data_IF_744393529798
#
_entry.id   IF_744393529798
#
_cell.length_a   1.000
_cell.length_b   1.000
_cell.length_c   1.000
_cell.angle_alpha   90.00
_cell.angle_beta   90.00
_cell.angle_gamma   90.00
#
_symmetry.space_group_name_H-M   'P 1'
#
loop_
_entity.id
_entity.type
_entity.pdbx_description
1 polymer ?
#
# COMPACT_ATOMS: atom_id res chain seq x y z
N UNK A 1 -18.32 17.32 -2.70
CA UNK A 1 -16.88 16.66 -2.38
C UNK A 1 -16.37 16.68 -1.72
N UNK A 2 -15.71 16.32 -1.34
CA UNK A 2 -14.33 15.54 -0.58
C UNK A 2 -13.19 16.78 -0.75
N UNK A 3 -12.74 17.80 0.33
CA UNK A 3 -11.47 18.46 0.04
C UNK A 3 -10.01 18.06 0.50
N UNK A 4 -10.36 16.78 0.67
CA UNK A 4 -8.98 15.66 0.68
C UNK A 4 -8.38 15.25 -0.90
N UNK A 5 -7.57 15.38 -1.13
CA UNK A 5 -7.02 15.77 -2.38
C UNK A 5 -6.54 13.86 -2.81
N UNK A 6 -6.41 13.09 -2.21
CA UNK A 6 -6.32 11.35 -2.60
C UNK A 6 -7.27 10.72 -2.94
N UNK A 7 -8.88 11.63 -2.06
CA UNK A 7 -10.15 11.35 -2.60
C UNK A 7 -10.34 12.33 -4.06
N UNK A 8 -10.50 13.41 -3.96
CA UNK A 8 -10.31 14.25 -4.90
C UNK A 8 -10.08 14.02 -6.15
N UNK A 9 -8.82 13.97 -6.05
CA UNK A 9 -7.92 13.28 -7.48
C UNK A 9 -7.59 11.62 -7.82
N UNK A 10 -9.13 10.72 -7.14
CA UNK A 10 -9.14 9.54 -7.29
C UNK A 10 -9.16 9.28 -8.93
N UNK A 11 -7.90 8.51 -9.49
CA UNK A 11 -8.75 8.13 -10.56
C UNK A 11 -9.93 7.34 -10.90
N UNK A 12 -10.54 8.01 -12.06
CA UNK A 12 -12.10 7.24 -12.39
C UNK A 12 -12.10 6.52 -13.83
N UNK A 13 -11.08 6.49 -14.87
CA UNK A 13 -10.93 5.85 -15.98
C UNK A 13 -9.45 5.17 -15.56
N UNK A 14 -9.45 4.08 -16.18
CA UNK A 14 -8.38 3.19 -16.69
C UNK A 14 -6.62 4.19 -17.01
N UNK A 15 -7.21 5.18 -18.33
CA UNK A 15 -5.86 5.59 -18.37
C UNK A 15 -4.97 6.98 -17.40
N UNK A 16 -5.87 7.35 -16.48
CA UNK A 16 -5.50 7.83 -15.02
C UNK A 16 -4.96 7.11 -14.02
N UNK A 17 -4.16 5.87 -14.63
CA UNK A 17 -4.36 4.81 -13.59
C UNK A 17 -2.90 4.50 -13.45
N UNK A 18 -2.11 5.13 -12.77
CA UNK A 18 -0.78 4.75 -12.89
C UNK A 18 0.13 3.56 -11.51
N UNK A 19 1.22 3.72 -11.99
CA UNK A 19 2.55 2.80 -11.39
C UNK A 19 2.25 1.30 -11.54
N UNK A 20 1.16 0.78 -12.35
CA UNK A 20 0.71 -0.50 -12.76
C UNK A 20 0.31 -0.74 -13.70
N UNK A 21 1.18 -0.42 -14.67
CA UNK A 21 1.10 -0.66 -16.30
C UNK A 21 1.22 -2.09 -16.81
N UNK A 22 1.77 -3.24 -15.82
CA UNK A 22 1.41 -4.72 -15.90
C UNK A 22 0.25 -4.86 -15.91
N UNK A 23 -1.00 -4.68 -15.53
CA UNK A 23 -2.14 -4.82 -14.65
C UNK A 23 -3.10 -4.33 -16.22
N UNK A 24 -2.63 -3.58 -16.65
CA UNK A 24 -3.69 -2.14 -17.77
C UNK A 24 -3.89 -3.07 -18.81
N UNK A 25 -3.81 -3.43 -19.76
CA UNK A 25 -4.03 -4.61 -20.47
C UNK A 25 -5.29 -5.56 -20.50
N UNK A 26 -5.08 -6.46 -19.30
CA UNK A 26 -5.95 -7.57 -19.33
C UNK A 26 -7.25 -6.41 -19.00
N UNK A 27 -7.53 -5.57 -18.11
CA UNK A 27 -8.43 -4.48 -17.35
C UNK A 27 -8.98 -3.91 -18.94
N UNK A 28 -7.84 -3.79 -19.60
CA UNK A 28 -8.69 -3.08 -20.60
C UNK A 28 -9.49 -3.67 -21.17
N UNK A 29 -8.85 -5.25 -21.89
CA UNK A 29 -9.66 -5.96 -22.37
C UNK A 29 -10.92 -6.77 -21.54
N UNK A 30 -11.55 -6.65 -20.27
CA UNK A 30 -12.67 -6.58 -19.74
C UNK A 30 -13.49 -5.36 -20.15
N UNK A 31 -12.99 -3.85 -19.60
CA UNK A 31 -13.53 -2.90 -19.87
C UNK A 31 -14.29 -3.05 -21.67
N UNK A 32 -13.34 -3.14 -22.53
CA UNK A 32 -13.97 -3.54 -24.05
C UNK A 32 -14.56 -5.04 -24.35
N UNK A 33 -15.20 -5.30 -23.66
CA UNK A 33 -15.24 -6.76 -23.12
C UNK A 33 -14.65 -7.89 -24.19
N UNK A 34 -13.79 -7.83 -24.39
CA UNK A 34 -12.84 -8.78 -25.09
C UNK A 34 -12.41 -9.95 -24.21
N UNK A 35 -12.97 -9.61 -22.76
CA UNK A 35 -12.32 -10.51 -21.92
C UNK A 35 -13.78 -10.62 -20.88
N UNK A 36 -13.51 -11.87 -20.45
CA UNK A 36 -15.11 -11.61 -19.35
C UNK A 36 -14.77 -11.36 -17.90
N UNK A 37 -15.44 -10.51 -17.39
CA UNK A 37 -15.43 -10.19 -15.91
C UNK A 37 -15.03 -11.28 -14.48
N UNK A 38 -14.49 -11.18 -13.86
CA UNK A 38 -13.75 -12.21 -13.23
C UNK A 38 -14.47 -11.94 -11.91
N UNK A 39 -14.15 -13.28 -10.20
CA UNK A 39 -13.54 -12.22 -9.44
C UNK A 39 -12.46 -12.48 -9.10
N UNK A 40 -11.72 -11.29 -8.34
CA UNK A 40 -10.73 -10.94 -8.12
C UNK A 40 -10.55 -10.75 -6.88
N UNK A 41 -8.76 -11.50 -6.30
CA UNK A 41 -8.05 -11.10 -4.70
C UNK A 41 -6.87 -10.06 -5.68
N UNK A 42 -7.17 -8.48 -5.22
CA UNK A 42 -6.05 -7.51 -5.32
C UNK A 42 -5.13 -7.53 -3.91
N UNK A 43 -3.90 -8.06 -4.08
CA UNK A 43 -2.42 -8.14 -3.38
C UNK A 43 -1.74 -6.98 -3.69
N UNK A 44 -1.49 -6.28 -2.16
CA UNK A 44 -0.19 -5.72 -2.09
C UNK A 44 -0.09 -5.85 -0.82
N UNK A 45 1.55 -5.49 -0.69
CA UNK A 45 1.92 -5.83 1.15
C UNK A 45 1.66 -3.72 1.14
N UNK A 46 2.05 -3.33 0.46
CA UNK A 46 1.93 -1.33 0.85
C UNK A 46 0.41 -1.19 0.57
N UNK A 47 0.33 -0.39 1.15
CA UNK A 47 -1.17 0.62 1.41
C UNK A 47 -0.31 1.32 0.29
N UNK A 48 -1.85 2.14 -0.53
CA UNK A 48 -1.68 3.42 -1.62
C UNK A 48 -1.61 2.77 -2.93
N UNK A 49 -1.56 1.53 -2.96
CA UNK A 49 -1.15 0.70 -4.41
C UNK A 49 -2.34 1.11 -5.57
N UNK A 50 -3.72 1.30 -4.77
CA UNK A 50 -4.87 1.61 -5.81
C UNK A 50 -5.40 0.08 -6.15
N UNK A 51 -5.53 -0.57 -5.35
CA UNK A 51 -6.51 -1.40 -5.46
C UNK A 51 -7.53 -1.62 -5.38
N UNK A 52 -8.26 -0.51 -4.01
CA UNK A 52 -9.74 -0.07 -3.99
C UNK A 52 -10.27 0.61 -5.02
N UNK A 53 -9.03 1.39 -6.02
CA UNK A 53 -9.66 2.13 -6.88
C UNK A 53 -10.04 1.98 -8.33
N UNK A 54 -9.02 0.51 -8.64
CA UNK A 54 -9.19 -0.24 -9.68
C UNK A 54 -10.71 -1.30 -9.81
N UNK A 55 -11.25 -0.80 -8.21
CA UNK A 55 -12.01 -1.67 -8.47
C UNK A 55 -13.23 -0.34 -8.64
N UNK A 56 -13.80 0.48 -8.29
CA UNK A 56 -14.07 1.57 -8.62
C UNK A 56 -14.04 1.91 -9.77
N UNK A 57 -13.12 1.73 -10.48
CA UNK A 57 -12.58 2.03 -12.20
C UNK A 57 -13.55 1.28 -12.97
N UNK A 58 -13.05 0.15 -12.62
CA UNK A 58 -13.93 -1.30 -13.63
C UNK A 58 -15.90 -1.35 -13.26
N UNK A 59 -15.97 -0.96 -11.96
CA UNK A 59 -17.40 -0.83 -11.74
C UNK A 59 -18.14 0.63 -12.51
N UNK A 60 -17.39 1.77 -12.71
CA UNK A 60 -17.75 2.54 -13.26
C UNK A 60 -17.72 2.24 -15.08
N UNK A 61 -16.50 2.02 -15.03
CA UNK A 61 -16.47 1.63 -17.19
C UNK A 61 -17.36 0.34 -17.72
N UNK A 62 -17.56 -0.76 -16.97
CA UNK A 62 -18.44 -1.67 -16.72
C UNK A 62 -20.15 -1.16 -16.93
N UNK A 63 -20.58 0.05 -16.59
CA UNK A 63 -22.02 0.17 -15.50
C UNK A 63 -22.13 -0.82 -14.63
N UNK A 64 -21.35 -1.35 -13.73
CA UNK A 64 -21.55 -2.21 -12.44
C UNK A 64 -22.45 -1.18 -11.37
N UNK A 65 -22.92 -2.01 -10.57
CA UNK A 65 -23.35 -1.53 -9.33
C UNK A 65 -22.06 -1.95 -8.32
N UNK A 66 -21.54 -0.95 -7.41
CA UNK A 66 -20.53 -1.20 -6.72
C UNK A 66 -21.14 -1.36 -5.06
N UNK A 67 -21.13 -2.42 -4.13
CA UNK A 67 -21.09 -2.44 -2.74
C UNK A 67 -19.80 -2.24 -2.41
N UNK A 68 -19.44 -1.83 -1.18
CA UNK A 68 -18.09 -1.48 -0.68
C UNK A 68 -18.00 -1.96 0.79
N UNK A 69 -17.78 -3.17 1.00
CA UNK A 69 -17.42 -3.02 2.54
C UNK A 69 -15.78 -3.13 3.20
N UNK A 70 -15.96 -2.78 4.07
CA UNK A 70 -14.26 -2.98 4.59
C UNK A 70 -14.32 -3.85 5.74
N UNK A 71 -14.06 -4.88 5.86
CA UNK A 71 -13.80 -5.95 6.79
C UNK A 71 -13.25 -5.93 7.60
N UNK A 72 -12.50 -4.76 8.05
CA UNK A 72 -11.61 -4.74 8.76
C UNK A 72 -12.00 -4.36 10.67
N UNK A 73 -13.43 -4.17 10.38
CA UNK A 73 -14.62 -3.49 11.61
C UNK A 73 -14.74 -5.09 12.06
N UNK A 74 -15.20 -4.76 13.84
CA UNK A 74 -15.79 -6.10 14.44
C UNK A 74 -17.03 -6.34 14.27
N UNK A 75 -17.79 -5.76 13.46
CA UNK A 75 -19.02 -6.29 12.45
C UNK A 75 -18.98 -7.08 11.16
N UNK A 76 -18.22 -6.64 10.27
CA UNK A 76 -18.11 -6.57 9.21
C UNK A 76 -17.14 -7.79 9.00
N UNK A 77 -16.21 -8.30 9.83
CA UNK A 77 -15.56 -9.23 9.81
C UNK A 77 -15.72 -10.99 9.94
N UNK A 78 -16.82 -11.01 10.45
CA UNK A 78 -17.55 -12.01 11.29
C UNK A 78 -18.59 -13.18 10.20
N UNK A 79 -18.73 -14.03 10.49
CA UNK A 79 -20.00 -15.07 9.67
C UNK A 79 -20.92 -14.47 9.25
N UNK A 80 -22.02 -13.72 10.70
CA UNK A 80 -23.14 -12.78 10.27
C UNK A 80 -22.81 -12.28 9.75
N UNK A 81 -21.73 -11.13 8.98
CA UNK A 81 -22.00 -10.47 8.23
C UNK A 81 -22.05 -10.85 6.83
N UNK A 82 -21.44 -11.90 6.23
CA UNK A 82 -21.60 -12.73 5.34
C UNK A 82 -23.22 -13.44 4.93
N UNK A 83 -23.66 -13.69 6.41
CA UNK A 83 -25.03 -14.90 6.20
C UNK A 83 -25.87 -13.53 5.98
N UNK A 84 -25.81 -12.05 6.84
CA UNK A 84 -26.69 -11.29 6.78
C UNK A 84 -26.67 -10.01 5.83
N UNK A 85 -25.71 -9.43 5.18
CA UNK A 85 -25.39 -8.52 4.37
C UNK A 85 -25.46 -8.82 2.82
N UNK A 86 -24.13 -9.99 2.93
CA UNK A 86 -23.46 -10.35 1.34
C UNK A 86 -24.47 -11.45 1.10
N UNK A 87 -24.29 -12.69 1.61
CA UNK A 87 -25.49 -13.79 0.60
C UNK A 87 -27.02 -12.88 0.15
N UNK A 88 -27.72 -12.00 0.98
CA UNK A 88 -28.72 -11.61 0.27
C UNK A 88 -28.65 -11.20 -0.77
N UNK A 89 -27.58 -10.12 -0.94
CA UNK A 89 -26.90 -8.95 -1.96
C UNK A 89 -26.45 -10.17 -3.04
N UNK A 90 -25.71 -11.17 -2.58
CA UNK A 90 -25.21 -12.00 -3.42
C UNK A 90 -26.50 -12.57 -4.26
N UNK A 91 -27.46 -12.97 -4.08
CA UNK A 91 -28.64 -13.70 -4.58
C UNK A 91 -29.70 -13.02 -5.10
N UNK A 92 -29.84 -11.66 -4.93
CA UNK A 92 -30.33 -10.38 -5.62
C UNK A 92 -31.01 -10.91 -6.76
N UNK A 93 -30.46 -11.73 -7.27
CA UNK A 93 -30.73 -11.73 -9.05
C UNK A 93 -30.15 -10.67 -9.55
N UNK A 94 -29.10 -9.56 -9.54
CA UNK A 94 -28.63 -8.78 -10.15
C UNK A 94 -27.18 -8.83 -10.79
N UNK A 95 -27.27 -9.16 -11.80
CA UNK A 95 -25.71 -9.56 -12.31
C UNK A 95 -24.89 -8.59 -12.71
N UNK A 96 -24.89 -7.29 -12.81
CA UNK A 96 -24.36 -6.22 -12.77
C UNK A 96 -23.72 -5.38 -11.48
N UNK A 97 -23.50 -6.21 -10.55
CA UNK A 97 -22.74 -5.69 -9.08
C UNK A 97 -21.33 -6.43 -9.35
N UNK A 98 -20.29 -5.62 -8.56
CA UNK A 98 -19.56 -5.47 -7.55
C UNK A 98 -19.55 -5.94 -6.44
N UNK A 99 -19.38 -6.86 -5.67
CA UNK A 99 -19.01 -6.89 -4.03
C UNK A 99 -17.99 -6.60 -3.87
N UNK A 100 -17.30 -5.33 -3.12
CA UNK A 100 -15.90 -5.14 -3.35
C UNK A 100 -15.77 -5.65 -1.85
N UNK A 101 -14.72 -6.34 -1.13
CA UNK A 101 -14.57 -6.64 0.13
C UNK A 101 -12.89 -6.21 0.61
N UNK A 102 -12.88 -4.89 1.16
CA UNK A 102 -11.38 -4.04 1.43
C UNK A 102 -11.56 -4.67 2.51
N UNK A 103 -9.77 -4.90 2.85
CA UNK A 103 -8.79 -5.54 3.71
C UNK A 103 -9.55 -6.93 4.18
N UNK A 104 -9.53 -7.55 3.08
CA UNK A 104 -10.42 -8.79 2.99
C UNK A 104 -9.47 -10.16 4.01
N UNK A 105 -7.91 -9.74 4.26
CA UNK A 105 -6.91 -10.89 5.10
C UNK A 105 -7.33 -10.37 6.49
N UNK A 106 -8.74 -9.53 7.14
CA UNK A 106 -9.39 -9.44 8.52
C UNK A 106 -10.21 -10.23 8.42
N UNK A 107 -11.09 -10.83 7.47
CA UNK A 107 -12.02 -11.84 7.57
C UNK A 107 -11.75 -13.26 8.23
N UNK A 108 -12.66 -13.31 9.29
CA UNK A 108 -12.47 -14.54 10.23
C UNK A 108 -12.69 -15.83 9.27
N UNK A 109 -11.74 -17.01 9.78
CA UNK A 109 -11.85 -18.29 8.83
C UNK A 109 -13.36 -18.87 8.60
N UNK A 110 -14.01 -18.44 9.51
CA UNK A 110 -15.38 -18.80 9.66
C UNK A 110 -16.30 -18.18 8.19
N UNK A 111 -15.93 -16.44 8.39
CA UNK A 111 -16.57 -15.76 7.40
C UNK A 111 -15.85 -15.93 6.12
N UNK A 112 -14.38 -16.34 5.59
CA UNK A 112 -14.23 -16.70 4.53
C UNK A 112 -14.68 -18.27 4.34
N UNK A 113 -14.61 -18.91 4.88
CA UNK A 113 -15.81 -20.78 4.40
C UNK A 113 -16.85 -20.23 4.33
N UNK A 114 -17.61 -19.45 4.59
CA UNK A 114 -18.94 -18.88 4.26
C UNK A 114 -19.05 -17.99 3.23
N UNK A 115 -18.02 -17.45 2.44
CA UNK A 115 -18.07 -16.59 1.51
C UNK A 115 -17.56 -18.11 0.13
N UNK A 116 -17.39 -19.25 0.28
CA UNK A 116 -16.89 -20.05 -0.29
C UNK A 116 -18.52 -20.37 -1.29
N UNK A 117 -19.09 -20.82 -0.36
CA UNK A 117 -20.57 -21.11 -1.47
C UNK A 117 -21.00 -19.67 -2.27
N UNK A 118 -21.30 -18.80 -1.59
CA UNK A 118 -21.91 -17.44 -2.20
C UNK A 118 -21.05 -17.04 -3.31
N UNK A 119 -19.48 -17.39 -3.74
CA UNK A 119 -18.74 -16.87 -4.75
C UNK A 119 -19.14 -18.14 -5.62
N UNK A 120 -19.35 -19.38 -5.45
CA UNK A 120 -19.68 -20.41 -6.37
C UNK A 120 -21.27 -20.55 -7.13
N UNK A 121 -22.10 -19.82 -6.18
CA UNK A 121 -23.48 -19.45 -6.43
C UNK A 121 -24.17 -18.22 -6.89
N UNK A 122 -23.08 -17.03 -6.75
CA UNK A 122 -23.82 -15.66 -7.22
C UNK A 122 -23.24 -15.63 -8.68
N UNK A 123 -24.40 -14.23 -8.77
CA UNK A 123 -24.44 -13.91 -10.65
C UNK A 123 -23.94 -12.36 -10.10
N UNK A 124 -23.01 -11.98 -9.22
CA UNK A 124 -22.67 -10.98 -8.97
C UNK A 124 -20.83 -11.11 -8.99
N UNK A 125 -20.22 -10.22 -9.28
CA UNK A 125 -18.70 -10.22 -9.48
C UNK A 125 -17.78 -9.69 -7.57
N UNK A 126 -17.07 -10.55 -7.16
CA UNK A 126 -16.29 -10.22 -5.90
C UNK A 126 -14.97 -9.50 -6.22
N UNK A 127 -14.87 -8.49 -5.37
CA UNK A 127 -13.24 -8.18 -5.87
C UNK A 127 -13.00 -8.04 -4.23
N UNK A 128 -11.62 -8.71 -3.93
CA UNK A 128 -11.45 -8.96 -2.06
C UNK A 128 -9.88 -8.14 -2.42
N UNK A 129 -9.61 -6.63 -1.55
CA UNK A 129 -8.83 -6.61 -1.32
C UNK A 129 -7.86 -6.80 -0.18
N UNK A 130 -6.44 -7.32 -0.50
CA UNK A 130 -5.84 -7.87 0.95
C UNK A 130 -4.46 -7.14 1.09
N UNK A 131 -3.84 -7.17 1.87
CA UNK A 131 -2.16 -6.52 2.10
C UNK A 131 -1.29 -7.95 2.37
N UNK A 132 -1.70 -8.89 3.39
CA UNK A 132 -0.94 -10.14 3.41
C UNK A 132 -2.28 -11.09 2.57
N UNK A 133 -1.82 -11.95 1.66
CA UNK A 133 -2.36 -13.03 0.72
C UNK A 133 -2.28 -14.33 1.77
N UNK A 134 -1.36 -14.88 2.61
CA UNK A 134 -1.44 -15.78 3.33
C UNK A 134 -2.42 -15.86 4.60
N UNK A 135 -3.25 -14.80 4.64
CA UNK A 135 -4.53 -14.78 5.45
C UNK A 135 -5.50 -15.13 4.68
N UNK A 136 -5.81 -14.93 2.95
CA UNK A 136 -6.66 -15.59 2.75
C UNK A 136 -6.22 -16.62 2.03
N UNK A 137 -7.92 -17.80 2.72
CA UNK A 137 -7.74 -19.08 2.26
C UNK A 137 -7.43 -19.44 1.26
N UNK A 138 -7.04 -20.77 0.48
CA UNK A 138 -6.44 -21.22 -0.61
C UNK A 138 -7.33 -21.76 -0.93
N UNK A 139 -8.78 -21.68 -0.42
CA UNK A 139 -9.64 -22.05 -1.76
C UNK A 139 -10.45 -20.58 -2.16
N UNK A 140 -10.27 -19.80 -1.18
CA UNK A 140 -10.90 -18.59 -1.92
C UNK A 140 -10.12 -18.09 -3.33
N UNK A 141 -8.69 -18.35 -2.62
CA UNK A 141 -7.58 -18.14 -4.06
C UNK A 141 -7.69 -18.64 -5.36
N UNK A 142 -8.22 -20.07 -4.80
CA UNK A 142 -8.45 -20.89 -6.49
C UNK A 142 -9.82 -20.45 -6.96
N UNK A 143 -10.33 -19.76 -6.76
CA UNK A 143 -11.79 -19.64 -7.31
C UNK A 143 -11.72 -17.96 -7.46
N UNK A 144 -10.51 -16.66 -7.07
CA UNK A 144 -10.63 -15.41 -7.38
C UNK A 144 -9.04 -15.36 -8.50
N UNK A 145 -9.31 -14.71 -9.30
CA UNK A 145 -8.02 -14.18 -10.30
C UNK A 145 -7.08 -13.57 -9.11
N UNK A 146 -5.80 -13.82 -8.46
CA UNK A 146 -5.04 -13.02 -7.88
C UNK A 146 -4.28 -11.96 -8.61
N UNK A 147 -4.51 -10.68 -8.52
CA UNK A 147 -3.43 -9.88 -9.04
C UNK A 147 -2.53 -9.14 -8.11
N UNK A 148 -1.24 -9.14 -8.01
CA UNK A 148 -0.21 -8.19 -7.16
C UNK A 148 -0.17 -6.98 -7.69
N UNK A 149 -0.38 -5.84 -7.03
CA UNK A 149 -0.35 -4.79 -7.52
C UNK A 149 1.39 -4.59 -6.58
N UNK A 150 2.04 -3.61 -7.30
CA UNK A 150 3.10 -3.08 -7.05
C UNK A 150 3.21 -1.62 -6.44
N UNK A 151 4.18 -1.57 -5.40
CA UNK A 151 4.76 -0.36 -5.03
C UNK A 151 4.87 0.70 -5.78
N UNK A 152 4.58 2.12 -5.98
CA UNK A 152 4.33 3.32 -6.65
C UNK A 152 5.81 3.34 -6.90
N UNK A 153 6.52 4.05 -8.24
CA UNK A 153 7.85 4.43 -8.26
C UNK A 153 7.68 5.96 -7.59
N UNK A 154 9.26 6.52 -7.68
CA UNK A 154 9.29 8.18 -7.35
C UNK A 154 9.13 8.50 -8.56
N UNK A 155 8.94 7.71 -9.75
CA UNK A 155 9.09 8.75 -11.12
C UNK A 155 7.23 8.74 -11.50
N UNK A 156 6.32 7.63 -10.66
CA UNK A 156 4.96 7.12 -10.77
C UNK A 156 4.32 8.52 -10.16
N UNK A 157 4.97 8.74 -8.61
CA UNK A 157 4.68 9.35 -7.53
C UNK A 157 4.83 10.86 -8.46
N UNK A 158 5.92 10.98 -8.62
CA UNK A 158 6.19 12.83 -8.96
C UNK A 158 5.24 12.99 -10.48
N UNK A 159 5.23 12.00 -11.25
CA UNK A 159 3.78 12.58 -12.24
C UNK A 159 2.73 12.57 -11.52
N UNK A 160 2.07 11.98 -10.87
CA UNK A 160 0.65 11.99 -10.09
C UNK A 160 0.81 13.36 -9.41
N UNK A 161 1.81 13.78 -8.79
CA UNK A 161 1.93 14.87 -8.33
C UNK A 161 1.75 16.03 -8.93
N UNK A 162 2.27 15.91 -10.37
CA UNK A 162 2.37 17.26 -10.88
C UNK A 162 0.79 17.22 -11.73
N UNK A 163 0.74 16.07 -12.24
CA UNK A 163 -1.02 16.43 -12.69
C UNK A 163 -2.05 17.14 -11.73
N UNK A 164 -2.06 16.37 -10.28
CA UNK A 164 -2.74 17.12 -9.56
C UNK A 164 -2.57 18.62 -9.15
N UNK A 165 -1.16 19.23 -9.23
CA UNK A 165 -0.92 20.48 -9.08
C UNK A 165 -1.18 21.32 -10.07
N UNK A 166 -1.21 20.85 -11.40
CA UNK A 166 -1.63 21.64 -12.78
C UNK A 166 -3.02 21.73 -12.45
N UNK A 167 -3.84 20.55 -12.21
CA UNK A 167 -5.28 20.64 -12.14
C UNK A 167 -5.75 21.55 -10.64
N UNK A 168 -4.59 22.34 -9.97
CA UNK A 168 -5.39 22.67 -8.68
C UNK A 168 -4.29 23.96 -8.89
N UNK A 169 -3.97 24.52 -10.09
CA UNK A 169 -3.45 25.82 -10.76
C UNK A 169 -2.44 25.90 -9.46
N UNK A 170 -1.40 25.34 -8.53
CA UNK A 170 -0.33 25.04 -7.64
C UNK A 170 1.13 25.24 -8.78
N UNK A 171 2.11 25.29 -8.28
CA UNK A 171 3.77 24.91 -8.47
C UNK A 171 4.09 24.66 -7.31
N UNK A 172 5.03 23.91 -7.27
CA UNK A 172 6.28 23.40 -6.28
C UNK A 172 7.21 23.46 -7.05
N UNK A 173 8.30 23.36 -6.25
CA UNK A 173 9.53 23.36 -6.76
C UNK A 173 10.31 21.35 -6.85
N UNK A 174 10.37 20.91 -8.33
CA UNK A 174 10.87 19.84 -8.84
C UNK A 174 11.69 18.96 -7.33
N UNK A 175 12.48 19.70 -6.73
CA UNK A 175 13.16 19.03 -5.70
C UNK A 175 12.90 18.81 -4.44
N UNK A 176 11.44 19.22 -4.04
CA UNK A 176 10.79 19.15 -2.87
C UNK A 176 9.83 18.04 -3.43
N UNK A 177 9.35 18.12 -4.54
CA UNK A 177 8.49 16.96 -5.12
C UNK A 177 9.04 15.85 -4.95
N UNK A 178 10.33 15.68 -5.47
CA UNK A 178 11.41 14.66 -5.37
C UNK A 178 11.85 13.71 -4.15
N UNK A 179 11.74 15.20 -3.23
CA UNK A 179 12.13 14.56 -1.34
C UNK A 179 10.92 13.65 -1.38
N UNK A 180 9.29 14.30 -1.34
CA UNK A 180 8.22 14.01 -0.55
C UNK A 180 7.87 12.42 -1.40
N UNK A 181 7.79 12.26 -2.39
CA UNK A 181 7.49 11.11 -3.53
C UNK A 181 8.87 10.18 -2.56
N UNK A 182 9.93 10.16 -2.25
CA UNK A 182 11.11 9.23 -1.56
C UNK A 182 10.81 9.59 -0.19
N UNK A 183 10.29 9.84 0.56
CA UNK A 183 9.63 9.99 1.90
C UNK A 183 9.15 9.12 2.15
N UNK A 184 7.64 8.78 1.25
CA UNK A 184 6.67 7.50 1.39
C UNK A 184 7.07 6.49 0.69
N UNK A 185 7.90 6.33 -0.29
CA UNK A 185 8.26 5.43 -0.87
C UNK A 185 7.00 4.20 -1.36
N UNK A 186 6.88 4.65 -2.12
CA UNK A 186 5.65 3.86 -3.03
C UNK A 186 3.74 4.07 -2.63
N UNK A 187 3.52 4.35 -1.14
CA UNK A 187 2.21 4.99 -0.76
C UNK A 187 2.17 6.46 -1.05
N UNK A 188 1.23 6.37 -2.44
CA UNK A 188 0.92 7.42 -3.04
C UNK A 188 -0.01 8.49 -2.54
N UNK A 189 -1.27 7.65 -1.51
CA UNK A 189 -2.22 8.06 -0.58
C UNK A 189 -1.69 9.15 0.47
N UNK A 190 -0.41 8.91 1.35
CA UNK A 190 0.44 9.61 2.09
C UNK A 190 1.23 10.49 1.68
N UNK A 191 1.87 10.09 0.31
CA UNK A 191 2.10 11.47 -0.83
C UNK A 191 1.66 12.08 -1.22
N UNK A 192 0.02 12.25 -1.56
CA UNK A 192 -0.70 13.37 -1.51
C UNK A 192 -1.08 13.85 -0.77
N UNK A 193 -1.56 13.20 0.16
CA UNK A 193 -1.91 13.87 1.11
C UNK A 193 -1.20 14.69 2.05
N UNK A 194 0.84 14.76 1.64
CA UNK A 194 1.46 15.53 2.55
C UNK A 194 1.51 16.31 0.91
N UNK A 195 1.85 16.17 -0.11
CA UNK A 195 1.71 17.00 -1.19
C UNK A 195 0.71 18.59 -1.01
N UNK A 196 -0.91 17.86 -0.76
CA UNK A 196 -1.95 18.95 -0.28
C UNK A 196 -1.40 19.64 1.16
N UNK A 197 -1.25 19.24 1.99
CA UNK A 197 -0.14 19.68 3.72
C UNK A 197 0.68 20.94 2.96
N UNK A 198 1.79 20.58 2.39
CA UNK A 198 2.91 21.42 1.88
C UNK A 198 1.95 22.57 1.03
N UNK A 199 1.23 22.69 -0.09
CA UNK A 199 0.97 23.47 -0.29
C UNK A 199 -0.10 25.09 -0.06
N UNK A 200 -0.53 24.18 1.43
CA UNK A 200 -0.90 25.15 2.36
C UNK A 200 -0.19 26.17 3.15
N UNK A 201 1.59 25.57 3.42
CA UNK A 201 2.30 26.13 4.25
C UNK A 201 2.76 27.03 3.34
N UNK A 202 3.26 28.14 4.03
CA UNK A 202 4.28 29.13 3.28
C UNK A 202 6.00 28.37 2.89
N UNK A 203 6.90 29.09 2.32
CA UNK A 203 8.14 28.61 1.94
C UNK A 203 9.09 28.19 3.24
N UNK A 204 8.79 28.73 4.17
CA UNK A 204 9.82 28.32 5.62
C UNK A 204 9.21 27.39 6.27
N UNK A 205 7.79 27.13 6.19
CA UNK A 205 7.15 26.25 6.91
C UNK A 205 7.33 25.16 6.30
N UNK A 206 6.82 25.36 4.50
CA UNK A 206 7.22 24.08 3.53
C UNK A 206 8.53 23.24 3.86
N UNK A 207 9.97 24.29 3.93
CA UNK A 207 11.15 23.65 4.61
C UNK A 207 11.35 22.59 5.42
N UNK A 208 10.77 23.69 6.57
CA UNK A 208 10.89 22.98 7.99
C UNK A 208 10.05 21.40 7.69
N UNK A 209 8.84 21.49 7.20
CA UNK A 209 8.10 19.98 7.15
C UNK A 209 8.63 19.18 6.51
N UNK A 210 8.90 19.30 5.39
CA UNK A 210 10.29 18.57 4.17
C UNK A 210 11.01 17.88 5.34
N UNK A 211 11.42 18.75 6.07
CA UNK A 211 12.74 18.47 6.50
C UNK A 211 12.59 17.81 7.75
N UNK A 212 11.03 17.98 8.65
CA UNK A 212 10.81 16.96 9.75
C UNK A 212 10.21 15.70 9.22
N UNK A 213 9.57 15.74 7.68
CA UNK A 213 9.37 13.99 7.00
C UNK A 213 10.61 13.75 7.14
N UNK A 214 11.61 14.10 6.18
CA UNK A 214 12.69 14.07 5.63
C UNK A 214 14.04 13.35 6.54
N UNK A 215 13.88 14.60 7.50
CA UNK A 215 14.70 14.12 8.36
C UNK A 215 15.09 13.56 9.47
N UNK A 216 13.75 12.69 9.47
CA UNK A 216 13.25 12.01 10.85
C UNK A 216 14.25 10.86 10.74
N UNK A 217 15.22 10.46 9.82
CA UNK A 217 16.02 9.24 9.35
C UNK A 217 17.19 9.56 8.81
N UNK A 218 18.50 9.47 9.05
CA UNK A 218 19.93 9.69 8.94
C UNK A 218 20.26 8.02 8.50
N UNK A 219 20.19 7.88 7.49
CA UNK A 219 20.84 6.40 7.65
C UNK A 219 22.29 5.84 8.04
N UNK A 220 23.06 6.98 7.30
CA UNK A 220 24.69 7.25 7.94
C UNK A 220 24.95 7.41 9.51
N UNK A 221 23.76 8.34 10.04
CA UNK A 221 23.94 8.36 11.38
C UNK A 221 23.64 7.04 12.09
N UNK A 222 22.47 6.67 11.57
CA UNK A 222 21.74 5.20 12.28
C UNK A 222 22.97 4.30 11.87
N UNK A 223 23.56 4.02 11.17
CA UNK A 223 24.91 3.18 11.02
C UNK A 223 25.87 3.53 11.83
N UNK A 224 26.43 4.78 11.95
CA UNK A 224 27.76 5.10 13.00
C UNK A 224 27.27 4.81 14.38
N UNK A 225 25.66 5.59 14.48
CA UNK A 225 25.64 4.51 15.98
C UNK A 225 25.31 3.53 16.21
N UNK A 226 24.67 2.31 15.32
CA UNK A 226 24.48 1.12 16.24
C UNK A 226 26.16 0.33 15.59
N UNK A 227 27.05 0.68 14.42
CA UNK A 227 28.01 0.18 14.26
C UNK A 227 29.22 0.75 15.22
N UNK A 228 29.50 1.42 14.52
CA UNK A 228 30.87 2.21 15.38
C UNK A 228 30.67 2.72 16.96
N UNK A 229 29.76 3.77 17.53
CA UNK A 229 29.24 3.60 18.66
C UNK A 229 28.88 2.59 19.65
N UNK A 230 27.88 1.54 19.11
CA UNK A 230 27.32 0.72 19.77
C UNK A 230 26.37 1.48 20.76
N UNK A 231 26.04 2.56 20.21
CA UNK A 231 24.47 2.80 21.00
C UNK A 231 23.45 2.62 20.19
N UNK A 232 23.33 1.19 20.31
CA UNK A 232 21.85 1.35 19.93
C UNK A 232 20.34 1.78 20.68
N UNK A 233 20.32 2.00 21.71
CA UNK A 233 19.39 2.74 21.91
C UNK A 233 19.08 4.49 21.42
N UNK A 234 19.86 5.24 21.16
CA UNK A 234 20.44 6.21 20.28
C UNK A 234 20.14 5.93 18.77
N UNK A 235 20.83 4.82 18.44
CA UNK A 235 19.93 4.33 16.89
C UNK A 235 18.17 4.05 16.83
N UNK A 236 18.08 3.38 17.99
CA UNK A 236 16.70 3.35 17.72
C UNK A 236 15.59 4.33 17.86
N UNK A 237 16.25 5.03 18.83
CA UNK A 237 15.70 6.48 19.28
C UNK A 237 15.53 7.19 18.01
N UNK A 238 16.64 7.56 17.04
CA UNK A 238 17.11 7.84 15.78
C UNK A 238 15.53 7.65 14.89
N UNK A 239 15.53 6.37 14.77
CA UNK A 239 14.85 5.69 13.87
C UNK A 239 12.73 6.58 14.13
N UNK A 240 12.94 6.59 15.35
CA UNK A 240 11.70 7.22 15.90
C UNK A 240 10.41 6.46 15.66
N UNK A 241 9.73 7.28 14.49
CA UNK A 241 7.89 6.38 14.65
C UNK A 241 7.81 5.59 12.99
N UNK A 242 9.21 5.82 12.57
CA UNK A 242 9.24 5.41 11.16
C UNK A 242 9.12 4.34 10.73
N UNK A 243 8.24 3.63 9.78
CA UNK A 243 7.91 2.22 9.44
C UNK A 243 9.21 1.59 9.43
N UNK A 244 9.18 0.33 10.02
CA UNK A 244 10.58 -0.52 10.28
C UNK A 244 11.25 -0.83 8.71
N UNK A 245 10.01 -1.20 7.77
CA UNK A 245 10.68 -1.15 6.77
C UNK A 245 11.56 -0.46 5.68
N UNK A 246 11.00 0.73 5.97
CA UNK A 246 11.62 2.18 5.43
C UNK A 246 12.65 2.46 6.39
N UNK A 247 12.99 2.16 7.39
CA UNK A 247 14.27 1.77 8.23
C UNK A 247 15.43 1.36 7.63
N UNK A 248 15.03 -0.31 7.29
CA UNK A 248 15.67 -1.21 6.87
C UNK A 248 16.12 -0.83 5.69
N UNK A 249 15.50 -0.43 4.62
CA UNK A 249 15.32 -0.13 3.21
C UNK A 249 16.59 0.84 3.17
N UNK A 250 16.13 2.06 3.81
CA UNK A 250 16.94 3.25 3.99
C UNK A 250 18.52 2.93 4.23
N UNK A 251 18.84 2.21 5.25
CA UNK A 251 19.59 1.65 5.71
C UNK A 251 20.79 0.63 4.74
N UNK A 252 19.81 -0.07 3.88
CA UNK A 252 20.56 -1.11 2.96
C UNK A 252 21.45 -0.04 1.87
N UNK A 253 20.36 0.82 1.64
CA UNK A 253 20.71 1.78 0.30
C UNK A 253 21.88 2.73 0.61
N UNK A 254 21.87 3.23 1.94
CA UNK A 254 22.59 4.28 2.42
C UNK A 254 23.88 2.85 2.15
N UNK A 255 24.00 1.78 2.54
CA UNK A 255 25.39 0.86 2.99
C UNK A 255 25.93 0.24 1.37
N UNK A 256 25.04 -0.17 0.56
CA UNK A 256 25.43 -0.57 -0.84
C UNK A 256 25.74 0.65 -1.48
N UNK A 257 24.88 2.08 -1.38
CA UNK A 257 25.61 3.01 -2.21
C UNK A 257 26.46 3.73 -1.80
N UNK A 258 27.33 3.52 -0.63
CA UNK A 258 28.44 4.18 0.00
C UNK A 258 29.88 3.77 -0.22
N UNK A 259 30.54 4.16 -0.30
CA UNK A 259 32.09 3.18 -0.30
C UNK A 259 32.43 2.57 1.06
N UNK A 260 31.31 1.61 1.53
CA UNK A 260 31.34 1.26 2.23
C UNK A 260 32.15 -0.20 2.59
N UNK A 261 32.89 -0.81 3.84
CA UNK A 261 33.74 -2.33 3.63
C UNK A 261 32.61 -3.01 3.40
N UNK A 262 33.21 -4.39 2.37
CA UNK A 262 32.54 -5.26 2.18
C UNK A 262 32.11 -5.67 3.17
N UNK A 263 32.14 -5.87 3.87
CA UNK A 263 32.24 -6.75 6.02
C UNK A 263 31.38 -6.18 6.22
N UNK A 264 30.91 -4.73 6.42
CA UNK A 264 29.68 -3.79 7.05
C UNK A 264 28.90 -3.97 5.82
N UNK A 265 28.66 -4.09 4.42
CA UNK A 265 27.93 -3.94 3.53
C UNK A 265 27.03 -5.66 3.89
N UNK A 266 27.71 -6.44 3.71
CA UNK A 266 27.37 -7.78 4.14
C UNK A 266 26.64 -8.13 5.46
N UNK A 267 26.83 -7.37 6.22
CA UNK A 267 25.90 -7.57 7.95
C UNK A 267 25.13 -6.54 7.39
N UNK A 268 24.52 -5.54 6.94
CA UNK A 268 23.44 -4.53 6.43
C UNK A 268 22.77 -5.65 5.73
N UNK A 269 23.17 -6.24 4.85
CA UNK A 269 22.08 -7.17 4.26
C UNK A 269 21.74 -8.23 4.83
N UNK A 270 22.47 -9.07 5.77
CA UNK A 270 21.86 -10.34 6.52
C UNK A 270 20.81 -9.37 7.77
N UNK A 271 21.00 -8.59 8.75
CA UNK A 271 20.33 -8.04 9.48
C UNK A 271 19.30 -7.58 8.50
N UNK A 272 19.32 -7.12 7.43
CA UNK A 272 18.24 -6.69 6.45
C UNK A 272 17.03 -7.82 6.23
N UNK A 273 17.88 -8.90 5.50
CA UNK A 273 16.81 -9.76 5.39
C UNK A 273 16.21 -10.53 6.90
N UNK A 274 17.05 -10.48 7.65
CA UNK A 274 16.64 -11.16 9.15
C UNK A 274 14.94 -10.62 9.57
N UNK A 275 14.82 -9.23 9.10
CA UNK A 275 14.41 -8.04 9.65
C UNK A 275 13.20 -7.77 8.73
N UNK A 276 13.50 -7.96 7.53
CA UNK A 276 12.20 -8.22 6.26
C UNK A 276 11.52 -9.67 7.03
N UNK A 277 11.93 -10.61 6.93
CA UNK A 277 11.80 -11.80 7.26
C UNK A 277 10.22 -11.78 8.66
N UNK A 278 11.20 -11.04 9.61
CA UNK A 278 10.02 -11.16 10.74
C UNK A 278 9.51 -10.35 10.79
N UNK A 279 9.27 -9.09 9.51
CA UNK A 279 8.06 -8.63 9.57
C UNK A 279 6.80 -8.94 8.91
N UNK A 280 7.41 -9.94 7.87
CA UNK A 280 6.16 -10.70 6.87
C UNK A 280 5.61 -11.72 8.24
N UNK A 281 6.54 -12.43 9.20
CA UNK A 281 5.61 -12.95 10.02
C UNK A 281 4.90 -12.65 11.24
N UNK A 282 4.57 -11.20 11.24
CA UNK A 282 4.06 -10.36 11.85
C UNK A 282 4.73 -10.73 13.47
N UNK A 283 5.97 -10.26 13.19
CA UNK A 283 7.03 -9.83 14.68
C UNK A 283 6.37 -8.56 15.07
N UNK A 284 6.16 -8.26 16.41
CA UNK A 284 6.02 -6.55 15.99
C UNK A 284 7.40 -5.71 15.72
N UNK A 285 6.78 -4.48 15.18
CA UNK A 285 7.92 -3.47 14.72
C UNK A 285 8.88 -2.78 16.25
N UNK A 286 8.41 -2.87 17.08
CA UNK A 286 9.05 -2.34 17.70
C UNK A 286 10.51 -3.61 18.23
N UNK A 287 9.95 -4.85 18.64
CA UNK A 287 10.68 -5.97 18.81
C UNK A 287 11.52 -5.95 17.56
N UNK A 288 11.36 -5.86 16.25
CA UNK A 288 12.29 -5.92 15.18
C UNK A 288 13.16 -4.56 14.97
N UNK A 289 12.80 -3.26 15.34
CA UNK A 289 13.26 -2.17 15.51
C UNK A 289 14.60 -2.13 16.25
N UNK A 290 14.56 -2.79 17.45
CA UNK A 290 15.61 -3.19 18.22
C UNK A 290 16.42 -3.81 17.87
N UNK A 291 16.27 -5.28 17.41
CA UNK A 291 16.92 -6.10 17.15
C UNK A 291 17.70 -6.25 15.93
N UNK A 292 17.44 -5.31 14.64
CA UNK A 292 17.78 -4.48 13.29
C UNK A 292 18.90 -4.19 14.21
N UNK A 293 18.99 -3.16 15.32
CA UNK A 293 19.95 -1.85 15.62
C UNK A 293 21.16 -2.72 16.49
N UNK A 294 20.71 -3.90 17.22
CA UNK A 294 21.45 -4.81 17.85
C UNK A 294 22.27 -5.36 16.98
N UNK A 295 21.68 -6.04 15.42
CA UNK A 295 22.18 -6.91 14.48
C UNK A 295 23.46 -6.30 14.24
N UNK A 296 23.10 -5.24 14.13
CA UNK A 296 23.99 -4.26 13.14
C UNK A 296 25.27 -3.82 13.92
N UNK A 297 25.21 -3.69 15.13
CA UNK A 297 26.12 -3.75 16.40
C UNK A 297 26.80 -4.94 16.93
N UNK A 298 26.86 -6.29 16.40
CA UNK A 298 27.73 -7.19 16.72
C UNK A 298 28.80 -7.34 16.18
#
# INVERSE_FOLDING_TARGET
MSNIWWEKHRPMVLRQFVGQSHLIPEFENIIHHDAPMQHYIFNSPEAGTGKTTLAYILAQALGYTIHHFNASSKRTRGIEFIEDDIIPLAHSGMNEVIILLDEADQLTLAAQSALKGVIEGSSCYFILTCNDLSKISRWLQSRCSVRTFKAHTVDSALKTMKDILESESLNLDDDDLTNLARIHEGDLRNTIGALQTLCYLDEADGKKFLLEMGNGFDARRYLNLAVTERAIADAVKLSGNMNMRSVVRRVFEYATNSPADAKMIAKVVESAIISERDLVMGVDETVVRWDFARMLSL
#
